data_IF_281419512179
#
_entry.id   IF_281419512179
#
_cell.length_a   1.000
_cell.length_b   1.000
_cell.length_c   1.000
_cell.angle_alpha   90.00
_cell.angle_beta   90.00
_cell.angle_gamma   90.00
#
_symmetry.space_group_name_H-M   'P 1'
#
loop_
_entity.id
_entity.type
_entity.pdbx_description
1 polymer ?
#
# COMPACT_ATOMS: atom_id res chain seq x y z
N UNK A 1 11.23 -20.67 13.81
CA UNK A 1 10.44 -20.10 12.90
C UNK A 1 10.40 -19.89 11.44
N UNK A 2 10.40 -20.11 10.40
CA UNK A 2 10.42 -19.79 9.44
C UNK A 2 9.58 -18.34 8.35
N UNK A 3 10.51 -17.75 7.68
CA UNK A 3 10.05 -16.49 7.45
C UNK A 3 9.70 -16.77 5.47
N UNK A 4 8.96 -16.19 5.48
CA UNK A 4 8.92 -16.34 3.80
C UNK A 4 8.55 -14.41 3.32
N UNK A 5 9.71 -13.95 2.68
CA UNK A 5 9.10 -12.94 1.98
C UNK A 5 8.89 -13.33 0.83
N UNK A 6 7.82 -12.00 0.55
CA UNK A 6 6.76 -12.39 -0.75
C UNK A 6 7.03 -11.08 -2.10
N UNK A 7 7.83 -10.82 -2.12
CA UNK A 7 7.64 -9.97 -3.49
C UNK A 7 6.84 -10.42 -4.57
N UNK A 8 6.13 -9.20 -4.69
CA UNK A 8 5.48 -9.22 -6.24
C UNK A 8 6.30 -9.34 -7.12
N UNK A 9 6.29 -10.27 -8.22
CA UNK A 9 6.96 -10.59 -9.52
C UNK A 9 8.11 -9.10 -9.86
N UNK A 10 7.26 -8.10 -10.19
CA UNK A 10 8.38 -6.79 -10.44
C UNK A 10 9.05 -6.38 -9.39
N UNK A 11 8.80 -6.28 -7.61
CA UNK A 11 9.32 -5.72 -7.25
C UNK A 11 10.98 -6.64 -6.36
N UNK A 12 11.08 -7.62 -7.18
CA UNK A 12 12.07 -8.46 -6.90
C UNK A 12 13.13 -8.07 -7.06
N UNK A 13 13.57 -6.84 -8.05
CA UNK A 13 14.91 -6.94 -8.30
C UNK A 13 15.34 -5.89 -7.78
N UNK A 14 14.97 -5.55 -6.56
CA UNK A 14 15.41 -4.64 -5.23
C UNK A 14 16.58 -5.32 -4.48
N UNK A 15 17.74 -5.78 -4.99
CA UNK A 15 18.89 -6.57 -4.20
C UNK A 15 18.65 -8.13 -4.34
N UNK A 16 17.54 -8.69 -4.73
CA UNK A 16 17.47 -10.32 -5.35
C UNK A 16 17.51 -11.06 -4.48
N UNK A 17 17.50 -12.37 -4.74
CA UNK A 17 17.75 -13.51 -3.30
C UNK A 17 18.86 -13.34 -3.05
N UNK A 18 19.90 -12.38 -2.79
CA UNK A 18 21.54 -12.37 -2.95
C UNK A 18 21.42 -11.40 -1.52
N UNK A 19 20.34 -10.54 -1.45
CA UNK A 19 20.18 -9.85 -0.46
C UNK A 19 19.99 -10.29 1.17
N UNK A 20 19.38 -11.73 1.52
CA UNK A 20 19.36 -12.26 2.33
C UNK A 20 20.17 -13.74 2.33
N UNK A 21 21.08 -13.75 1.52
CA UNK A 21 21.94 -14.61 1.30
C UNK A 21 22.88 -15.23 3.12
N UNK A 22 21.92 -16.20 3.40
CA UNK A 22 22.91 -16.90 4.53
C UNK A 22 21.68 -16.15 5.42
N UNK A 23 20.73 -16.46 5.80
CA UNK A 23 19.57 -16.61 6.51
C UNK A 23 18.85 -17.74 6.41
N UNK A 24 19.22 -18.99 7.12
CA UNK A 24 18.59 -20.31 6.69
C UNK A 24 17.52 -20.26 7.22
N UNK A 25 16.50 -19.37 7.80
CA UNK A 25 15.15 -19.41 8.03
C UNK A 25 14.43 -18.55 7.29
N UNK A 26 14.63 -17.55 6.57
CA UNK A 26 14.31 -17.54 5.07
C UNK A 26 14.42 -17.89 4.08
N UNK A 27 13.08 -17.58 3.56
CA UNK A 27 12.84 -18.02 1.84
C UNK A 27 12.10 -17.20 1.25
N UNK A 28 12.75 -17.46 -0.05
CA UNK A 28 11.56 -16.08 -0.97
C UNK A 28 10.55 -17.07 -2.16
N UNK A 29 9.70 -16.72 -1.88
CA UNK A 29 8.73 -16.86 -3.12
C UNK A 29 8.24 -15.42 -3.66
N UNK A 30 7.43 -16.28 -5.49
CA UNK A 30 6.98 -14.91 -5.60
C UNK A 30 5.92 -15.29 -5.81
N UNK A 31 4.53 -14.03 -6.23
CA UNK A 31 3.46 -14.34 -6.81
C UNK A 31 3.36 -13.14 -7.94
N UNK A 32 2.23 -14.17 -9.00
CA UNK A 32 2.32 -13.00 -10.46
C UNK A 32 1.19 -11.86 -10.02
N UNK A 33 1.71 -10.41 -10.51
CA UNK A 33 1.25 -9.03 -10.38
C UNK A 33 -0.22 -8.77 -10.75
N UNK A 34 -0.22 -9.48 -11.85
CA UNK A 34 -1.53 -9.21 -12.88
C UNK A 34 -0.92 -8.47 -13.86
N UNK A 35 -0.16 -8.42 -14.15
CA UNK A 35 -0.10 -6.91 -15.23
C UNK A 35 0.76 -7.96 -16.46
N UNK A 36 0.61 -7.68 -17.79
CA UNK A 36 0.97 -8.16 -19.15
C UNK A 36 2.70 -7.66 -18.68
N UNK A 37 3.52 -8.98 -19.42
CA UNK A 37 4.81 -8.87 -19.74
C UNK A 37 5.51 -7.57 -20.12
N UNK A 38 6.08 -6.49 -19.51
CA UNK A 38 6.79 -5.56 -20.21
C UNK A 38 6.95 -5.54 -21.39
N UNK A 39 6.65 -4.33 -22.50
CA UNK A 39 7.08 -4.37 -23.73
C UNK A 39 8.41 -4.04 -23.34
N UNK A 40 8.96 -2.85 -22.77
CA UNK A 40 10.13 -2.57 -22.90
C UNK A 40 10.55 -3.10 -21.29
N UNK A 41 11.87 -3.42 -21.11
CA UNK A 41 12.46 -3.50 -20.01
C UNK A 41 12.79 -2.27 -19.08
N UNK A 42 13.06 -1.03 -19.82
CA UNK A 42 12.97 0.11 -19.03
C UNK A 42 11.40 0.55 -18.77
N UNK A 43 10.29 0.14 -19.73
CA UNK A 43 9.33 0.54 -19.07
C UNK A 43 8.77 0.64 -17.38
N UNK A 44 8.98 2.28 -16.61
CA UNK A 44 8.72 1.97 -15.34
C UNK A 44 7.15 2.24 -15.18
N UNK A 45 6.72 1.44 -14.89
CA UNK A 45 5.10 1.00 -14.91
C UNK A 45 5.06 2.26 -13.29
N UNK A 46 3.74 2.90 -13.63
CA UNK A 46 3.68 3.77 -12.80
C UNK A 46 2.32 3.35 -11.46
N UNK A 47 3.51 3.23 -10.69
CA UNK A 47 3.48 2.86 -9.54
C UNK A 47 1.66 2.46 -9.05
N UNK A 48 0.23 3.73 -9.46
CA UNK A 48 -0.96 3.34 -9.43
C UNK A 48 -1.28 2.66 -10.25
N UNK A 49 -1.12 1.51 -10.89
CA UNK A 49 -1.51 1.07 -12.55
C UNK A 49 -1.18 -0.15 -11.52
N UNK A 50 0.28 -0.50 -11.02
CA UNK A 50 0.55 -1.42 -10.45
C UNK A 50 -0.37 -1.85 -9.74
N UNK A 51 -0.51 -1.08 -8.49
CA UNK A 51 -1.03 -0.95 -7.36
C UNK A 51 -2.87 -1.26 -7.43
N UNK A 52 -3.16 -1.24 -8.34
CA UNK A 52 -4.55 -0.85 -8.79
C UNK A 52 -4.72 -2.94 -8.95
N UNK A 53 -3.66 -3.31 -10.21
CA UNK A 53 -3.45 -4.59 -10.53
C UNK A 53 -3.29 -5.62 -9.13
N UNK A 54 -2.53 -5.00 -8.55
CA UNK A 54 -1.62 -5.77 -7.13
C UNK A 54 -3.46 -6.00 -6.20
N UNK A 55 -3.86 -5.45 -5.69
CA UNK A 55 -5.35 -5.57 -5.60
C UNK A 55 -6.42 -6.15 -6.02
N UNK A 56 -6.44 -6.03 -7.47
CA UNK A 56 -7.37 -6.63 -8.25
C UNK A 56 -7.00 -8.18 -8.13
N UNK A 57 -5.92 -8.88 -8.25
CA UNK A 57 -5.64 -9.96 -8.94
C UNK A 57 -4.76 -10.85 -7.92
N UNK A 58 -4.25 -10.12 -7.03
CA UNK A 58 -3.04 -10.94 -6.09
C UNK A 58 -3.73 -11.71 -5.16
N UNK A 59 -4.95 -11.74 -4.75
CA UNK A 59 -5.51 -12.56 -3.64
C UNK A 59 -5.76 -14.02 -3.78
N UNK A 60 -5.51 -14.36 -4.86
CA UNK A 60 -5.71 -15.85 -5.34
C UNK A 60 -4.50 -16.30 -5.36
N UNK A 61 -3.65 -16.00 -6.21
CA UNK A 61 -2.22 -16.49 -6.03
C UNK A 61 -1.56 -16.58 -4.75
N UNK A 62 -1.68 -15.34 -3.58
CA UNK A 62 -1.33 -14.87 -3.05
C UNK A 62 -2.06 -16.60 -1.27
N UNK A 63 -3.15 -16.83 -1.74
CA UNK A 63 -3.82 -17.92 -0.96
C UNK A 63 -3.19 -19.22 -1.93
N UNK A 64 -3.05 -19.28 -2.83
CA UNK A 64 -2.12 -20.97 -3.49
C UNK A 64 -0.71 -21.05 -2.36
N UNK A 65 -0.07 -19.83 -2.78
CA UNK A 65 1.21 -19.59 -1.91
C UNK A 65 0.64 -19.93 -0.52
N UNK A 66 0.13 -19.22 0.41
CA UNK A 66 -0.54 -19.78 1.51
C UNK A 66 -0.74 -21.32 1.44
N UNK A 67 -1.28 -22.06 0.74
CA UNK A 67 -1.72 -23.04 1.21
C UNK A 67 -0.30 -24.38 0.64
N UNK A 68 0.68 -23.77 -0.16
CA UNK A 68 1.85 -24.63 -0.10
C UNK A 68 2.55 -24.71 0.89
N UNK A 69 2.73 -23.21 1.57
CA UNK A 69 3.23 -23.02 2.49
C UNK A 69 3.24 -24.07 3.81
N UNK A 70 1.67 -23.50 3.74
CA UNK A 70 0.87 -24.78 5.28
C UNK A 70 0.88 -25.69 5.01
N UNK A 71 1.28 -26.37 3.80
CA UNK A 71 1.28 -27.74 3.45
C UNK A 71 2.97 -28.49 3.90
N UNK A 72 3.84 -27.81 3.90
CA UNK A 72 5.00 -27.73 4.79
C UNK A 72 5.49 -28.18 6.05
N UNK A 73 6.20 -28.39 6.96
CA UNK A 73 6.55 -29.03 8.37
C UNK A 73 6.32 -27.60 9.13
N UNK A 74 6.27 -26.42 8.66
CA UNK A 74 6.39 -24.76 9.69
C UNK A 74 5.00 -24.33 8.91
N UNK A 75 3.21 -24.45 8.97
CA UNK A 75 2.91 -23.62 8.67
C UNK A 75 2.70 -21.97 8.77
N UNK A 76 2.36 -21.57 8.08
CA UNK A 76 1.78 -20.08 8.35
C UNK A 76 1.14 -19.51 9.76
N UNK A 77 1.80 -18.51 10.58
CA UNK A 77 1.13 -18.54 11.97
C UNK A 77 1.03 -16.99 11.91
N UNK A 78 1.69 -16.30 11.19
CA UNK A 78 1.30 -14.82 10.90
C UNK A 78 1.31 -14.37 9.33
N UNK A 79 0.74 -13.14 9.39
CA UNK A 79 1.29 -12.75 8.06
C UNK A 79 1.73 -10.96 8.38
N UNK A 80 2.70 -10.30 8.02
CA UNK A 80 3.58 -9.16 7.65
C UNK A 80 2.95 -8.75 6.33
N UNK A 81 2.87 -7.44 6.12
CA UNK A 81 2.38 -6.97 5.25
C UNK A 81 2.44 -5.33 4.82
N UNK A 82 2.83 -4.94 3.56
CA UNK A 82 2.63 -3.45 2.99
C UNK A 82 1.15 -2.87 3.34
N UNK A 83 0.70 -1.73 4.08
CA UNK A 83 -0.78 -1.38 3.76
C UNK A 83 -1.32 -1.59 2.24
N UNK A 84 -0.08 -1.26 1.64
CA UNK A 84 -0.89 -1.44 -0.24
C UNK A 84 -1.09 -2.81 -0.76
N UNK A 85 -0.42 -4.05 0.43
CA UNK A 85 -0.79 -5.33 0.13
C UNK A 85 -2.46 -5.70 0.70
N UNK A 86 -3.41 -4.97 0.85
CA UNK A 86 -4.15 -4.93 2.32
C UNK A 86 -5.41 -6.59 1.91
N UNK A 87 -5.17 -6.53 0.16
CA UNK A 87 -5.69 -8.06 -0.09
C UNK A 87 -5.59 -9.39 1.02
N UNK A 88 -3.96 -9.35 1.32
CA UNK A 88 -3.74 -10.06 2.45
C UNK A 88 -4.73 -10.40 3.65
N UNK A 89 -5.11 -9.42 4.12
CA UNK A 89 -5.62 -9.09 5.37
C UNK A 89 -6.77 -10.31 5.28
N UNK A 90 -8.07 -10.21 3.66
CA UNK A 90 -8.96 -11.25 3.72
C UNK A 90 -8.39 -12.82 4.02
N UNK A 91 -7.09 -12.87 3.42
CA UNK A 91 -6.37 -14.55 3.47
C UNK A 91 -5.75 -14.57 4.59
N UNK A 92 -5.84 -13.76 5.53
CA UNK A 92 -5.54 -13.50 7.31
C UNK A 92 -6.44 -13.98 7.82
N UNK A 93 -7.06 -13.81 7.70
CA UNK A 93 -9.00 -14.04 8.37
C UNK A 93 -9.51 -14.82 7.68
N UNK A 94 -9.49 -15.73 6.81
CA UNK A 94 -9.50 -16.80 6.45
C UNK A 94 -8.91 -17.69 6.70
N UNK A 95 -7.61 -17.54 7.51
CA UNK A 95 -6.55 -19.06 8.05
C UNK A 95 -6.81 -18.92 9.56
N UNK A 96 -7.80 -17.59 10.10
CA UNK A 96 -7.68 -17.34 11.73
C UNK A 96 -6.29 -17.10 12.21
N UNK A 97 -5.42 -16.31 11.50
CA UNK A 97 -4.17 -15.73 11.79
C UNK A 97 -3.79 -14.25 12.31
N UNK A 98 -2.97 -13.57 12.57
CA UNK A 98 -2.90 -12.93 13.62
C UNK A 98 -1.57 -11.72 11.69
N UNK A 99 -2.54 -10.83 11.60
CA UNK A 99 -1.77 -10.00 10.45
C UNK A 99 -1.12 -8.51 10.93
N UNK A 100 -0.32 -8.16 10.35
CA UNK A 100 0.36 -7.28 11.20
C UNK A 100 0.98 -6.37 10.13
N UNK A 101 0.36 -4.82 9.90
CA UNK A 101 0.56 -3.88 8.49
C UNK A 101 1.29 -3.18 8.84
N UNK A 102 2.02 -3.07 7.65
CA UNK A 102 3.44 -2.10 7.73
C UNK A 102 3.17 -1.29 6.75
N UNK A 103 3.29 0.75 7.46
CA UNK A 103 2.97 1.38 6.89
C UNK A 103 4.68 1.80 6.36
N UNK A 104 4.81 1.99 5.32
CA UNK A 104 6.59 2.07 4.81
C UNK A 104 6.64 3.76 4.00
N UNK A 105 5.42 4.95 4.02
CA UNK A 105 4.91 5.68 3.69
C UNK A 105 5.30 6.99 4.74
N UNK A 106 5.06 7.95 3.92
CA UNK A 106 5.37 9.52 5.29
C UNK A 106 3.81 9.42 6.22
N UNK A 107 3.92 9.84 7.58
CA UNK A 107 3.05 9.68 8.01
C UNK A 107 1.46 11.18 7.54
N UNK A 108 2.04 11.50 6.70
CA UNK A 108 1.04 12.66 6.19
C UNK A 108 -0.13 11.77 5.23
N UNK A 109 0.59 11.15 4.61
CA UNK A 109 -0.58 10.27 3.58
C UNK A 109 -1.50 9.77 4.06
N UNK A 110 -1.12 8.86 5.29
CA UNK A 110 -2.35 8.06 6.40
C UNK A 110 -3.34 9.05 6.98
N UNK A 111 -2.70 10.30 7.28
CA UNK A 111 -3.34 11.38 7.95
C UNK A 111 -4.37 11.82 6.82
N UNK A 112 -4.03 12.12 5.90
CA UNK A 112 -4.86 12.83 4.43
C UNK A 112 -5.89 11.89 4.24
N UNK A 113 -5.42 9.86 4.12
CA UNK A 113 -6.59 9.62 4.15
C UNK A 113 -7.63 9.28 5.37
N UNK A 114 -7.12 9.43 6.54
CA UNK A 114 -8.28 9.67 7.48
C UNK A 114 -8.85 10.62 7.71
N UNK A 115 -8.61 12.08 7.36
CA UNK A 115 -9.45 13.11 7.10
C UNK A 115 -9.50 13.71 6.11
N UNK A 116 -9.90 12.58 4.69
CA UNK A 116 -10.19 12.65 3.51
C UNK A 116 -11.77 12.65 3.45
N UNK A 117 -12.72 13.21 4.40
CA UNK A 117 -14.21 13.45 4.11
C UNK A 117 -14.05 15.42 4.55
N UNK A 118 -12.98 15.38 5.30
CA UNK A 118 -13.42 17.02 6.22
C UNK A 118 -12.22 17.65 5.46
N UNK A 119 -11.25 16.92 4.09
CA UNK A 119 -10.69 17.95 3.45
C UNK A 119 -11.69 18.00 2.52
N UNK A 120 -12.61 17.33 1.93
CA UNK A 120 -13.53 17.63 0.79
C UNK A 120 -14.63 18.71 1.20
N UNK A 121 -15.05 18.47 2.57
CA UNK A 121 -16.35 19.51 3.03
C UNK A 121 -16.14 19.87 3.28
N UNK A 122 -14.69 20.57 3.61
CA UNK A 122 -13.93 22.27 3.45
C UNK A 122 -13.86 22.75 2.49
N UNK A 123 -13.26 22.02 1.07
CA UNK A 123 -13.17 22.82 -0.20
C UNK A 123 -11.70 22.45 -0.12
N UNK A 124 -10.87 22.51 0.61
CA UNK A 124 -9.52 21.98 0.51
C UNK A 124 -9.01 21.05 -0.02
N UNK A 125 -9.52 19.77 -0.68
CA UNK A 125 -8.70 19.14 -2.10
C UNK A 125 -9.78 19.16 -2.94
N UNK A 126 -9.71 18.73 -4.70
CA UNK A 126 -10.47 18.91 -5.32
C UNK A 126 -11.27 17.56 -5.22
N UNK A 127 -12.95 18.23 -5.28
CA UNK A 127 -14.03 16.79 -5.75
C UNK A 127 -13.46 16.20 -6.49
N UNK A 128 -13.69 16.93 -7.83
CA UNK A 128 -13.20 15.86 -9.15
C UNK A 128 -12.22 16.05 -9.46
N UNK A 129 -11.01 14.60 -10.10
CA UNK A 129 -10.47 14.45 -10.18
C UNK A 129 -9.76 15.55 -11.40
N UNK A 130 -10.32 16.04 -12.27
CA UNK A 130 -10.11 17.11 -13.38
C UNK A 130 -10.13 18.55 -12.58
N UNK A 131 -10.66 18.44 -11.52
CA UNK A 131 -9.87 20.04 -10.83
C UNK A 131 -8.90 20.08 -9.58
N UNK A 132 -8.45 21.42 -10.24
CA UNK A 132 -7.07 21.51 -9.76
C UNK A 132 -6.83 22.68 -8.59
N UNK A 133 -6.32 22.56 -7.89
CA UNK A 133 -6.18 23.48 -6.40
C UNK A 133 -5.09 24.53 -7.14
N UNK A 134 -5.83 25.69 -7.26
CA UNK A 134 -5.05 27.02 -8.04
C UNK A 134 -3.78 27.51 -6.92
N UNK A 135 -2.52 27.61 -7.36
CA UNK A 135 -1.28 27.82 -6.59
C UNK A 135 -1.47 28.65 -5.66
N UNK A 136 -2.63 29.40 -5.51
CA UNK A 136 -3.05 30.03 -4.65
C UNK A 136 -3.27 29.60 -3.06
N UNK A 137 -3.91 28.49 -3.43
CA UNK A 137 -4.47 27.57 -2.23
C UNK A 137 -3.35 26.59 -1.46
N UNK A 138 -2.30 26.78 -2.00
CA UNK A 138 -1.09 25.47 -1.97
C UNK A 138 -0.78 26.03 -0.42
N UNK A 139 -0.93 27.68 -0.12
CA UNK A 139 -0.32 28.16 1.01
C UNK A 139 -1.46 28.27 1.97
N UNK A 140 -2.57 27.50 2.42
CA UNK A 140 -3.99 27.42 3.01
C UNK A 140 -2.93 26.61 3.94
N UNK A 141 -3.28 26.92 5.46
CA UNK A 141 -3.15 25.72 6.67
C UNK A 141 -4.45 25.05 6.92
N UNK A 142 -3.74 23.66 7.26
CA UNK A 142 -4.63 22.83 7.85
C UNK A 142 -4.45 22.84 9.59
N UNK A 143 -5.54 23.71 10.03
CA UNK A 143 -5.15 24.16 11.12
C UNK A 143 -6.50 23.27 12.05
N UNK A 144 -7.36 22.77 11.33
CA UNK A 144 -8.68 22.18 12.46
C UNK A 144 -7.94 21.17 12.91
N UNK A 145 -6.98 20.19 11.73
CA UNK A 145 -6.64 18.87 12.10
C UNK A 145 -5.26 19.05 13.38
N UNK A 146 -5.54 18.73 14.42
CA UNK A 146 -4.97 18.99 15.57
C UNK A 146 -3.59 18.50 15.55
N UNK A 147 -3.77 17.20 15.00
CA UNK A 147 -1.98 16.15 14.51
C UNK A 147 -1.46 16.70 13.30
N UNK A 148 -2.01 17.80 12.22
CA UNK A 148 -1.43 18.76 11.03
C UNK A 148 -0.99 19.77 11.22
N UNK A 149 -1.61 20.01 12.72
CA UNK A 149 -1.16 21.86 13.25
C UNK A 149 -0.03 22.20 12.43
N UNK A 150 0.08 23.48 11.02
CA UNK A 150 1.26 24.42 10.73
C UNK A 150 1.43 23.75 9.85
N UNK A 151 0.73 22.25 9.26
CA UNK A 151 1.34 22.03 7.67
C UNK A 151 0.10 23.04 6.65
N UNK A 152 0.75 22.72 5.68
CA UNK A 152 -0.07 23.49 4.68
C UNK A 152 -0.26 22.34 3.69
N UNK A 153 -1.30 22.96 2.91
CA UNK A 153 -1.61 21.75 1.76
C UNK A 153 -0.53 21.46 0.19
N UNK A 154 0.14 22.50 0.48
CA UNK A 154 1.26 22.39 -0.66
C UNK A 154 2.00 20.69 0.08
N UNK A 155 2.77 20.76 1.31
CA UNK A 155 2.55 19.41 2.10
C UNK A 155 2.21 18.33 1.94
N UNK A 156 0.97 18.43 1.58
CA UNK A 156 0.50 17.13 1.42
C UNK A 156 1.02 16.39 -0.17
N UNK A 157 0.94 15.03 -0.07
CA UNK A 157 1.25 14.31 -1.34
C UNK A 157 0.48 14.59 -2.40
N UNK A 158 1.20 14.37 -3.87
CA UNK A 158 0.95 14.81 -4.78
C UNK A 158 -0.50 14.16 -5.17
N UNK A 159 -0.84 13.21 -4.81
CA UNK A 159 -2.26 12.91 -5.38
C UNK A 159 -3.37 13.02 -4.43
N UNK A 160 -3.16 13.92 -3.26
CA UNK A 160 -4.26 14.53 -2.62
C UNK A 160 -4.36 15.90 -3.30
N UNK A 161 -3.36 16.22 -3.41
CA UNK A 161 -3.29 17.59 -4.17
C UNK A 161 -4.08 18.07 -5.40
N UNK A 162 -3.50 17.03 -6.30
CA UNK A 162 -3.94 16.95 -7.34
C UNK A 162 -4.27 15.53 -8.08
N UNK A 163 -5.02 15.08 -8.66
CA UNK A 163 -4.98 13.90 -9.69
C UNK A 163 -4.66 14.14 -11.38
N UNK A 164 -3.62 13.29 -11.31
CA UNK A 164 -3.53 13.24 -12.65
C UNK A 164 -3.58 12.22 -13.38
N UNK A 165 -4.26 12.08 -14.67
CA UNK A 165 -4.50 11.12 -15.27
C UNK A 165 -3.37 9.66 -15.11
N UNK A 166 -4.06 8.95 -14.48
CA UNK A 166 -3.28 7.84 -14.05
C UNK A 166 -3.25 7.72 -12.72
N UNK A 167 -3.56 8.70 -11.45
CA UNK A 167 -3.35 8.63 -10.22
C UNK A 167 -4.81 8.40 -9.46
N UNK A 168 -5.91 8.13 -10.28
CA UNK A 168 -7.17 8.23 -9.84
C UNK A 168 -7.33 7.14 -9.09
N UNK A 169 -6.94 6.00 -8.68
CA UNK A 169 -7.14 5.17 -7.80
C UNK A 169 -6.30 5.65 -6.73
N UNK A 170 -5.03 6.37 -6.67
CA UNK A 170 -4.07 6.57 -5.51
C UNK A 170 -4.98 7.06 -4.11
N UNK A 171 -5.91 8.26 -3.83
CA UNK A 171 -6.41 8.44 -2.76
C UNK A 171 -7.33 7.59 -2.54
N UNK A 172 -8.66 6.77 -3.41
CA UNK A 172 -9.11 6.14 -3.14
C UNK A 172 -8.63 4.89 -2.59
N UNK A 173 -7.96 4.34 -3.25
CA UNK A 173 -7.24 2.72 -3.01
C UNK A 173 -6.20 3.43 -1.68
N UNK A 174 -5.75 4.37 -0.92
CA UNK A 174 -5.32 4.57 -0.28
C UNK A 174 -6.16 4.55 1.69
N UNK A 175 -7.52 5.32 0.95
CA UNK A 175 -8.64 5.31 1.91
C UNK A 175 -9.22 3.58 1.96
N UNK A 176 -9.43 3.30 1.40
CA UNK A 176 -10.02 1.80 1.33
C UNK A 176 -9.08 1.09 2.13
N UNK A 177 -7.82 1.18 1.74
CA UNK A 177 -6.27 0.32 2.32
C UNK A 177 -6.38 0.73 4.02
N UNK A 178 -6.46 1.99 4.77
CA UNK A 178 -6.54 2.67 5.75
C UNK A 178 -7.93 1.81 6.21
N UNK A 179 -9.15 2.09 5.77
CA UNK A 179 -10.05 1.53 6.63
C UNK A 179 -9.99 -0.19 6.45
N UNK A 180 -9.51 -1.01 5.77
CA UNK A 180 -8.95 -2.23 6.12
C UNK A 180 -8.26 -3.21 6.90
N UNK A 181 -7.22 -1.54 7.41
CA UNK A 181 -5.55 -1.85 7.87
C UNK A 181 -6.73 -1.95 9.53
N UNK A 182 -7.72 -1.36 9.57
CA UNK A 182 -8.56 -0.99 10.93
C UNK A 182 -8.74 -2.55 11.61
N UNK A 183 -8.61 -3.57 10.73
CA UNK A 183 -8.45 -5.22 10.82
C UNK A 183 -7.35 -5.84 11.14
N UNK A 184 -6.35 -5.35 10.90
CA UNK A 184 -4.74 -5.73 11.72
C UNK A 184 -4.78 -5.69 13.32
N UNK A 185 -3.69 -7.15 13.47
CA UNK A 185 -3.73 -7.33 14.77
C UNK A 185 -2.71 -5.87 15.46
N UNK A 186 -2.28 -5.72 14.10
CA UNK A 186 -0.69 -4.42 14.76
C UNK A 186 -0.81 -3.48 13.65
N UNK A 187 -0.07 -2.54 13.72
CA UNK A 187 0.27 -1.54 12.72
C UNK A 187 1.59 -0.82 12.74
N UNK A 188 2.77 -1.62 12.36
CA UNK A 188 3.70 -1.12 12.36
C UNK A 188 4.22 0.51 11.37
N UNK A 189 4.87 1.60 12.21
CA UNK A 189 5.26 2.77 10.92
C UNK A 189 6.75 2.60 10.97
N UNK A 190 6.96 2.67 9.80
CA UNK A 190 9.10 2.90 9.75
C UNK A 190 8.59 4.49 9.90
N UNK A 191 10.01 5.21 10.73
CA UNK A 191 10.28 6.11 11.41
C UNK A 191 11.82 6.37 11.03
#
# INVERSE_FOLDING_TARGET
>A
MKWSLIPIERCSTINGSDALHGLPTFCFETIPDGLPPPQNPDETQVFPTLWKSMDETCLGPFKSLLTKLNASSSPVTCIVADLFMGFTLDAAKELDIPEIVLWTSDVSALMCAHEQNNLLERGLVPREASSFLANEHLDTMIDYVPTMSGMRLKHLPSFVRKTSPGDEYMLEGLCLQAERAKRASAIIFNY
#
